data_IF_062109029327
#
_entry.id   IF_062109029327
#
_cell.length_a   1.000
_cell.length_b   1.000
_cell.length_c   1.000
_cell.angle_alpha   90.00
_cell.angle_beta   90.00
_cell.angle_gamma   90.00
#
_symmetry.space_group_name_H-M   'P 1'
#
loop_
_entity.id
_entity.type
_entity.pdbx_description
1 polymer ?
#
# COMPACT_ATOMS: atom_id res chain seq x y z
N UNK A 1 -18.47 22.47 -3.44
CA UNK A 1 -16.99 22.80 -3.83
C UNK A 1 -17.29 21.19 -4.72
N UNK A 2 -17.19 20.24 -4.35
CA UNK A 2 -17.88 19.34 -4.76
C UNK A 2 -19.10 18.55 -5.46
N UNK A 3 -19.76 19.58 -6.40
CA UNK A 3 -21.18 19.29 -6.03
C UNK A 3 -20.92 19.38 -8.30
N UNK A 4 -21.36 17.94 -8.64
CA UNK A 4 -21.87 17.83 -10.00
C UNK A 4 -22.49 18.78 -10.49
N UNK A 5 -23.40 18.63 -9.75
CA UNK A 5 -24.67 19.27 -10.73
C UNK A 5 -24.69 21.57 -10.50
N UNK A 6 -23.48 21.91 -9.89
CA UNK A 6 -22.86 22.69 -10.14
C UNK A 6 -22.33 22.80 -10.65
N UNK A 7 -20.74 22.18 -10.96
CA UNK A 7 -20.32 22.56 -11.77
C UNK A 7 -20.39 22.64 -13.24
N UNK A 8 -21.75 21.44 -13.71
CA UNK A 8 -22.20 21.70 -15.03
C UNK A 8 -23.06 22.64 -15.16
N UNK A 9 -23.59 23.10 -14.12
CA UNK A 9 -24.33 24.48 -14.39
C UNK A 9 -23.12 25.71 -14.64
N UNK A 10 -22.24 25.70 -14.35
CA UNK A 10 -21.39 26.33 -14.83
C UNK A 10 -20.62 26.62 -16.18
N UNK A 11 -21.33 25.27 -16.52
CA UNK A 11 -20.88 24.83 -17.96
C UNK A 11 -19.46 23.88 -18.36
N UNK A 12 -19.16 23.22 -17.41
CA UNK A 12 -17.78 22.45 -17.15
C UNK A 12 -18.69 21.15 -17.96
N UNK A 13 -17.95 20.36 -18.52
CA UNK A 13 -18.41 19.16 -18.82
C UNK A 13 -17.54 18.09 -17.87
N UNK A 14 -18.05 17.90 -17.01
CA UNK A 14 -17.73 16.92 -15.67
C UNK A 14 -17.37 15.22 -16.24
N UNK A 15 -18.55 14.83 -17.18
CA UNK A 15 -18.21 13.78 -17.60
C UNK A 15 -16.81 13.53 -18.79
N UNK A 16 -16.87 14.23 -19.33
CA UNK A 16 -15.32 14.33 -20.25
C UNK A 16 -14.15 14.53 -19.05
N UNK A 17 -14.17 15.25 -17.83
CA UNK A 17 -13.07 15.20 -17.26
C UNK A 17 -12.95 13.93 -16.62
N UNK A 18 -14.03 13.61 -16.06
CA UNK A 18 -14.04 12.36 -15.34
C UNK A 18 -13.55 11.35 -16.01
N UNK A 19 -13.94 11.11 -17.59
CA UNK A 19 -13.32 10.51 -18.55
C UNK A 19 -11.95 10.49 -18.49
N UNK A 20 -11.60 11.36 -19.03
CA UNK A 20 -9.67 11.90 -19.15
C UNK A 20 -9.02 10.85 -18.26
N UNK A 21 -9.34 11.75 -16.74
CA UNK A 21 -8.89 11.23 -15.70
C UNK A 21 -8.68 9.70 -15.41
N UNK A 22 -9.71 8.61 -16.10
CA UNK A 22 -10.04 7.39 -15.80
C UNK A 22 -8.92 6.91 -16.60
N UNK A 23 -8.90 7.38 -18.10
CA UNK A 23 -7.73 6.89 -19.24
C UNK A 23 -7.06 7.10 -18.91
N UNK A 24 -6.19 8.14 -18.42
CA UNK A 24 -5.15 8.71 -17.95
C UNK A 24 -4.62 8.06 -16.59
N UNK A 25 -5.42 7.33 -15.70
CA UNK A 25 -5.28 6.80 -14.68
C UNK A 25 -5.10 4.65 -15.23
N UNK A 26 -6.12 4.40 -16.03
CA UNK A 26 -6.00 3.18 -16.42
C UNK A 26 -4.51 2.93 -17.33
N UNK A 27 -4.33 4.27 -18.26
CA UNK A 27 -3.24 4.02 -19.33
C UNK A 27 -1.77 3.70 -18.58
N UNK A 28 -1.38 4.45 -17.34
CA UNK A 28 -0.57 4.21 -16.33
C UNK A 28 -0.45 2.78 -15.85
N UNK A 29 -1.79 2.32 -15.11
CA UNK A 29 -1.64 1.43 -14.18
C UNK A 29 -1.40 -0.42 -15.20
N UNK A 30 -1.92 -0.08 -16.46
CA UNK A 30 -1.72 -1.07 -17.93
C UNK A 30 -0.30 -0.80 -17.94
N UNK A 31 0.51 0.00 -18.16
CA UNK A 31 1.75 0.45 -18.80
C UNK A 31 2.81 -0.37 -17.58
N UNK A 32 2.63 -0.11 -16.03
CA UNK A 32 3.14 -0.74 -15.31
C UNK A 32 2.82 -2.38 -14.93
N UNK A 33 1.59 -2.89 -15.29
CA UNK A 33 1.16 -4.16 -15.37
C UNK A 33 2.15 -4.95 -16.22
N UNK A 34 2.12 -4.50 -17.44
CA UNK A 34 3.09 -4.94 -18.28
C UNK A 34 4.63 -4.92 -18.55
N UNK A 35 5.33 -3.89 -17.46
CA UNK A 35 6.39 -3.50 -17.14
C UNK A 35 6.91 -5.02 -16.21
N UNK A 36 5.74 -5.03 -15.11
CA UNK A 36 6.26 -6.02 -13.94
C UNK A 36 5.95 -7.35 -14.67
N UNK A 37 5.02 -7.73 -15.28
CA UNK A 37 4.90 -9.06 -16.25
C UNK A 37 6.41 -9.28 -16.78
N UNK A 38 6.77 -8.29 -17.90
CA UNK A 38 8.15 -8.29 -18.62
C UNK A 38 9.22 -8.69 -17.26
N UNK A 39 9.63 -7.85 -16.06
CA UNK A 39 9.94 -8.07 -15.21
C UNK A 39 10.39 -9.50 -14.35
N UNK A 40 9.26 -9.82 -14.32
CA UNK A 40 9.07 -11.41 -13.81
C UNK A 40 9.35 -12.11 -15.06
N UNK A 41 9.05 -12.01 -15.69
CA UNK A 41 9.30 -13.42 -17.08
C UNK A 41 8.35 -14.61 -17.21
N UNK A 42 7.42 -15.03 -16.58
CA UNK A 42 6.60 -15.62 -16.25
C UNK A 42 5.32 -15.37 -15.42
N UNK A 43 4.12 -15.28 -16.30
CA UNK A 43 2.72 -15.57 -15.46
C UNK A 43 2.34 -16.37 -14.68
N UNK A 44 2.54 -16.30 -13.53
CA UNK A 44 2.58 -17.33 -12.05
C UNK A 44 1.19 -16.55 -11.47
N UNK A 45 -0.08 -17.36 -11.54
CA UNK A 45 -1.18 -17.04 -10.92
C UNK A 45 -1.11 -16.65 -9.24
N UNK A 46 -0.60 -17.80 -8.72
CA UNK A 46 -0.45 -18.06 -7.22
C UNK A 46 0.79 -16.69 -6.70
N UNK A 47 1.29 -15.71 -7.41
CA UNK A 47 2.18 -14.96 -7.15
C UNK A 47 1.43 -13.18 -7.13
N UNK A 48 0.05 -13.30 -7.79
CA UNK A 48 -0.79 -12.35 -7.24
C UNK A 48 -1.56 -12.14 -6.31
N UNK A 49 -1.06 -12.05 -5.20
CA UNK A 49 -1.58 -12.25 -4.17
C UNK A 49 -2.80 -10.82 -3.91
N UNK A 50 -3.94 -11.09 -3.53
CA UNK A 50 -5.44 -9.51 -3.61
C UNK A 50 -4.40 -8.88 -2.39
N UNK A 51 -3.91 -9.59 -1.72
CA UNK A 51 -3.75 -9.17 -0.24
C UNK A 51 -2.41 -7.70 -0.35
N UNK A 52 -1.25 -7.97 -1.78
CA UNK A 52 -0.64 -7.05 -1.91
C UNK A 52 -0.58 -6.30 -2.81
N UNK A 53 -1.60 -6.37 -3.80
CA UNK A 53 -1.96 -5.51 -5.07
C UNK A 53 -3.18 -4.90 -4.96
N UNK A 54 -4.37 -4.83 -4.08
CA UNK A 54 -5.58 -4.56 -4.23
C UNK A 54 -5.83 -3.86 -3.01
N UNK A 55 -5.32 -4.94 -1.57
CA UNK A 55 -5.89 -4.22 -0.34
C UNK A 55 -4.48 -2.92 0.30
N UNK A 56 -3.58 -3.45 -0.31
CA UNK A 56 -2.09 -1.88 0.32
C UNK A 56 -2.40 -0.83 -0.49
N UNK A 57 -3.29 -0.98 -1.71
CA UNK A 57 -3.21 0.53 -2.35
C UNK A 57 -4.51 1.02 -1.23
N UNK A 58 -5.20 -0.11 -0.90
CA UNK A 58 -6.62 0.82 -0.42
C UNK A 58 -6.07 1.65 0.73
N UNK A 59 -5.25 0.72 1.23
CA UNK A 59 -4.57 1.01 2.73
C UNK A 59 -3.76 2.43 2.77
N UNK A 60 -2.85 2.29 1.51
CA UNK A 60 -2.37 4.19 1.34
C UNK A 60 -3.62 5.04 1.32
N UNK A 61 -4.57 5.08 0.88
CA UNK A 61 -5.66 5.81 -0.25
C UNK A 61 -6.49 6.12 1.68
N UNK A 62 -6.52 5.28 2.20
CA UNK A 62 -7.51 5.29 3.94
C UNK A 62 -6.45 5.90 4.68
N UNK A 63 -5.16 5.96 4.63
CA UNK A 63 -3.92 6.62 5.52
C UNK A 63 -3.96 7.52 5.38
N UNK A 64 -3.87 7.91 4.07
CA UNK A 64 -3.57 9.50 3.21
C UNK A 64 -4.97 10.02 4.11
N UNK A 65 -5.82 9.71 3.69
CA UNK A 65 -7.06 10.29 4.05
C UNK A 65 -7.55 10.49 2.18
N UNK A 66 -9.27 9.81 2.18
CA UNK A 66 -9.72 9.71 0.39
C UNK A 66 -10.27 11.29 0.45
N UNK A 67 -10.27 12.28 1.04
CA UNK A 67 -10.91 13.73 1.02
C UNK A 67 -9.48 14.65 0.50
N UNK A 68 -8.57 14.24 0.55
CA UNK A 68 -7.56 15.27 -0.05
C UNK A 68 -6.42 14.32 -0.71
N UNK A 69 -6.16 15.07 -2.05
CA UNK A 69 -5.34 13.74 -2.94
C UNK A 69 -3.93 14.39 -2.31
N UNK A 70 -3.46 15.64 -2.02
CA UNK A 70 -1.99 15.47 -1.20
C UNK A 70 -1.80 14.32 -0.31
N UNK A 71 -3.09 14.52 0.56
CA UNK A 71 -2.94 13.24 1.66
C UNK A 71 -2.87 12.10 0.87
N UNK A 72 -3.69 11.78 0.32
CA UNK A 72 -3.72 10.54 -0.37
C UNK A 72 -2.42 9.92 -1.47
N UNK A 73 -1.41 11.22 -1.68
CA UNK A 73 -0.13 10.75 -1.82
C UNK A 73 0.63 10.46 -1.29
N UNK A 74 0.62 11.39 0.12
CA UNK A 74 1.79 11.59 1.20
C UNK A 74 1.19 9.88 2.22
N UNK A 75 -0.10 9.07 1.87
CA UNK A 75 -0.31 7.86 2.53
C UNK A 75 0.70 6.81 1.69
N UNK A 76 0.48 6.93 0.29
CA UNK A 76 1.18 6.55 -0.32
C UNK A 76 2.70 5.94 -0.37
N UNK A 77 3.35 6.78 0.03
CA UNK A 77 4.62 7.22 0.10
C UNK A 77 5.15 6.76 1.76
N UNK A 78 3.99 7.08 2.38
CA UNK A 78 4.53 6.41 4.36
C UNK A 78 4.32 4.89 4.00
N UNK A 79 3.10 4.26 3.59
CA UNK A 79 2.52 2.91 3.97
C UNK A 79 3.68 1.81 2.47
N UNK A 80 4.00 2.84 1.28
CA UNK A 80 5.21 2.43 0.65
C UNK A 80 6.92 2.31 1.63
N UNK A 81 7.21 3.38 1.88
CA UNK A 81 8.34 3.40 3.11
C UNK A 81 8.44 1.96 3.99
N UNK A 82 6.78 2.06 4.95
CA UNK A 82 6.88 1.23 5.87
C UNK A 82 7.01 -0.19 5.83
N UNK A 83 6.40 -0.32 4.28
CA UNK A 83 6.42 -1.65 3.55
C UNK A 83 7.49 -2.56 2.95
N UNK A 84 8.63 -1.57 2.26
CA UNK A 84 9.90 -1.70 2.41
C UNK A 84 11.05 -1.55 3.56
N UNK A 85 10.85 -0.63 4.53
CA UNK A 85 11.59 -1.23 5.78
C UNK A 85 11.15 -1.72 6.93
N UNK A 86 10.05 -2.37 6.87
CA UNK A 86 9.69 -3.77 8.33
C UNK A 86 10.48 -4.80 7.37
N UNK A 87 11.08 -5.31 6.16
CA UNK A 87 11.38 -6.42 6.16
C UNK A 87 13.32 -6.48 6.73
N UNK A 88 13.81 -5.21 6.12
CA UNK A 88 14.86 -5.46 7.01
C UNK A 88 15.13 -4.91 8.53
N UNK A 89 13.87 -4.49 9.26
CA UNK A 89 13.62 -4.43 10.27
C UNK A 89 13.03 -5.83 10.94
N UNK A 90 12.52 -6.46 10.48
CA UNK A 90 11.84 -7.70 11.05
C UNK A 90 13.18 -8.52 10.84
N UNK A 91 13.77 -8.90 10.11
CA UNK A 91 15.40 -9.64 9.47
C UNK A 91 16.07 -9.49 11.02
N UNK A 92 16.46 -7.55 11.30
CA UNK A 92 17.39 -7.23 12.18
C UNK A 92 16.62 -7.88 13.63
N UNK A 93 15.70 -7.39 13.91
CA UNK A 93 14.83 -8.40 15.31
C UNK A 93 15.08 -10.05 15.47
N UNK A 94 14.61 -10.48 14.54
CA UNK A 94 14.57 -11.50 14.78
C UNK A 94 16.19 -12.28 14.89
N UNK A 95 17.07 -11.35 13.86
CA UNK A 95 18.95 -11.29 14.21
C UNK A 95 19.00 -11.52 15.46
N UNK A 96 18.69 -10.18 16.37
CA UNK A 96 18.98 -9.95 17.64
C UNK A 96 18.49 -10.84 18.85
N UNK A 97 17.09 -11.61 18.26
CA UNK A 97 16.28 -12.40 19.21
C UNK A 97 17.20 -13.51 19.12
N UNK A 98 17.59 -14.07 18.22
CA UNK A 98 18.28 -15.30 17.67
C UNK A 98 19.46 -15.24 18.11
N UNK A 99 20.04 -14.20 17.82
CA UNK A 99 21.84 -13.74 18.95
C UNK A 99 22.02 -14.67 19.63
N UNK A 100 21.31 -14.93 20.74
CA UNK A 100 21.58 -16.07 21.84
C UNK A 100 21.42 -17.44 21.86
N UNK A 101 21.14 -17.72 20.63
CA UNK A 101 20.43 -18.91 20.34
C UNK A 101 21.55 -19.98 19.52
N UNK A 102 21.74 -21.34 19.77
CA UNK A 102 22.59 -22.17 19.27
C UNK A 102 22.80 -22.29 17.75
N UNK A 103 23.46 -22.20 16.88
CA UNK A 103 23.37 -22.27 15.05
C UNK A 103 22.86 -23.82 15.31
N UNK A 104 21.92 -24.40 14.65
CA UNK A 104 21.14 -25.61 14.24
C UNK A 104 19.69 -26.05 15.15
N UNK A 105 19.06 -24.93 16.09
CA UNK A 105 17.86 -25.40 16.98
C UNK A 105 16.65 -25.15 15.41
N UNK A 106 15.77 -26.27 15.43
CA UNK A 106 14.74 -26.16 15.09
C UNK A 106 13.73 -24.80 15.03
N UNK A 107 13.86 -24.23 15.84
CA UNK A 107 13.24 -22.72 16.91
C UNK A 107 13.56 -21.83 15.84
N UNK A 108 15.01 -21.52 15.47
CA UNK A 108 15.89 -20.36 14.84
C UNK A 108 15.15 -20.29 13.64
N UNK A 109 15.42 -21.45 12.84
CA UNK A 109 14.68 -21.59 11.58
C UNK A 109 12.96 -21.37 11.54
N UNK A 110 12.27 -21.74 12.35
CA UNK A 110 11.35 -21.66 12.57
C UNK A 110 11.19 -19.94 12.66
N UNK A 111 11.78 -19.56 13.35
CA UNK A 111 11.46 -17.46 13.50
C UNK A 111 12.21 -17.39 12.35
N UNK A 112 13.02 -17.48 11.86
CA UNK A 112 13.47 -16.69 10.24
C UNK A 112 12.77 -17.38 9.81
N UNK A 113 11.72 -18.41 8.98
CA UNK A 113 10.26 -18.34 8.32
C UNK A 113 9.24 -17.62 8.66
N UNK A 114 9.51 -17.21 9.82
CA UNK A 114 8.31 -16.49 10.25
C UNK A 114 8.26 -14.95 9.80
N UNK A 115 9.48 -14.66 9.69
CA UNK A 115 10.12 -12.95 9.39
C UNK A 115 9.64 -12.63 8.10
N UNK A 116 9.02 -13.80 7.20
CA UNK A 116 7.96 -13.46 5.92
C UNK A 116 6.73 -12.94 6.52
N UNK A 117 6.15 -13.68 7.24
CA UNK A 117 5.14 -13.02 7.63
C UNK A 117 4.66 -11.78 8.68
N UNK A 118 5.70 -11.28 9.13
CA UNK A 118 5.80 -9.80 9.60
C UNK A 118 5.76 -8.82 8.97
N UNK A 119 5.63 -9.11 7.85
CA UNK A 119 5.24 -7.81 6.43
C UNK A 119 3.55 -7.88 6.86
N UNK A 120 2.51 -8.41 6.36
CA UNK A 120 1.15 -8.65 7.26
C UNK A 120 1.30 -8.02 8.08
N UNK A 121 1.86 -9.06 9.29
CA UNK A 121 0.93 -8.23 10.88
C UNK A 121 1.37 -7.10 10.73
N UNK A 122 2.54 -6.08 10.51
CA UNK A 122 3.22 -4.83 10.47
C UNK A 122 2.10 -3.73 9.80
N UNK A 123 1.37 -4.26 8.45
CA UNK A 123 0.12 -3.62 7.86
C UNK A 123 -0.78 -3.76 8.91
N UNK A 124 -1.24 -4.79 9.07
CA UNK A 124 -2.22 -4.60 10.25
C UNK A 124 -2.27 -3.99 11.25
N UNK A 125 -1.24 -3.79 11.94
CA UNK A 125 -0.41 -2.90 13.04
C UNK A 125 -0.62 -1.28 12.53
N UNK A 126 -0.16 -1.37 11.36
CA UNK A 126 -0.04 0.37 10.77
C UNK A 126 -1.61 0.52 10.64
N UNK A 127 -2.36 -0.03 9.58
CA UNK A 127 -3.75 -0.16 10.05
C UNK A 127 -4.57 0.52 11.21
N UNK A 128 -4.44 -0.68 12.21
CA UNK A 128 -4.87 -0.28 13.27
C UNK A 128 -4.65 0.94 14.18
N UNK A 129 -3.27 1.24 13.88
CA UNK A 129 -2.97 2.40 14.67
C UNK A 129 -3.63 3.68 13.85
N UNK A 130 -3.67 3.69 12.23
CA UNK A 130 -3.88 5.21 11.83
C UNK A 130 -5.16 5.10 12.05
N UNK A 131 -6.57 3.96 11.88
CA UNK A 131 -7.81 4.26 12.16
C UNK A 131 -7.79 4.71 13.70
N UNK A 132 -6.95 4.52 14.56
CA UNK A 132 -7.05 4.62 16.33
C UNK A 132 -6.93 6.09 16.07
N UNK A 133 -5.93 6.87 16.20
CA UNK A 133 -5.28 7.69 15.54
C UNK A 133 -5.54 9.13 14.91
N UNK A 134 -5.87 8.37 13.64
CA UNK A 134 -6.50 9.23 12.96
C UNK A 134 -7.51 8.88 11.53
N UNK A 135 -8.83 8.84 12.40
CA UNK A 135 -9.78 8.35 11.18
C UNK A 135 -10.23 8.97 9.77
N UNK A 136 -9.71 10.62 10.23
CA UNK A 136 -9.68 11.24 9.12
C UNK A 136 -8.63 11.36 8.08
N UNK A 137 -7.44 10.09 7.94
CA UNK A 137 -6.56 10.48 7.33
C UNK A 137 -5.46 11.23 7.98
N UNK A 138 -3.99 10.93 7.50
CA UNK A 138 -2.98 12.03 8.43
C UNK A 138 -3.07 13.77 7.80
N UNK A 139 -4.28 14.10 6.63
CA UNK A 139 -4.30 15.60 6.32
C UNK A 139 -5.82 15.61 6.45
N UNK A 140 -6.34 15.97 7.13
CA UNK A 140 -7.97 16.12 6.86
C UNK A 140 -8.39 17.02 5.93
N UNK A 141 -9.21 17.09 4.71
CA UNK A 141 -9.78 18.15 4.27
C UNK A 141 -9.78 19.39 4.73
N UNK A 142 -9.76 20.40 4.12
CA UNK A 142 -10.06 22.01 4.11
C UNK A 142 -11.08 22.21 2.94
#
# INVERSE_FOLDING_TARGET
RDNEVSAEAMGKDVTRRHLQIFILGSAVVGIAGAMMTTLDGQLTPSSYQPLRYTFLIWVMVIVGGSGNNFGAILGGFVIWFFWVQVEPLGQLLMTLITAGMADGSALKEHLLDSTAHMRLLTMGIVMLLVLRFSPRGLIPEK
#
